data_IF_981837304592
#
_entry.id   IF_981837304592
#
_cell.length_a   1.000
_cell.length_b   1.000
_cell.length_c   1.000
_cell.angle_alpha   90.00
_cell.angle_beta   90.00
_cell.angle_gamma   90.00
#
_symmetry.space_group_name_H-M   'P 1'
#
loop_
_entity.id
_entity.type
_entity.pdbx_description
1 polymer ?
#
# COMPACT_ATOMS: atom_id res chain seq x y z
N UNK A 1 46.97 9.83 -9.96
CA UNK A 1 46.51 8.69 -10.74
C UNK A 1 46.10 7.54 -9.06
N UNK A 2 46.93 7.38 -8.53
CA UNK A 2 46.08 6.43 -7.34
C UNK A 2 45.50 7.16 -6.51
N UNK A 3 45.41 8.69 -6.26
CA UNK A 3 44.77 8.93 -5.52
C UNK A 3 43.43 9.84 -6.37
N UNK A 4 43.35 9.57 -7.19
CA UNK A 4 42.16 9.45 -8.46
C UNK A 4 41.33 8.31 -8.41
N UNK A 5 42.27 6.86 -8.32
CA UNK A 5 41.51 5.61 -7.93
C UNK A 5 41.10 5.53 -6.57
N UNK A 6 41.37 5.75 -5.64
CA UNK A 6 41.04 5.92 -4.41
C UNK A 6 39.74 6.48 -4.36
N UNK A 7 39.65 7.79 -4.75
CA UNK A 7 38.43 8.63 -4.82
C UNK A 7 37.22 8.11 -5.76
N UNK A 8 37.43 7.25 -6.70
CA UNK A 8 36.11 6.61 -7.74
C UNK A 8 35.96 5.24 -6.70
N UNK A 9 36.94 4.58 -6.15
CA UNK A 9 36.53 3.61 -5.30
C UNK A 9 35.43 3.86 -4.07
N UNK A 10 35.62 5.08 -3.38
CA UNK A 10 35.24 5.63 -2.55
C UNK A 10 33.55 5.91 -2.91
N UNK A 11 33.98 6.34 -4.59
CA UNK A 11 32.57 6.97 -5.40
C UNK A 11 31.39 5.81 -5.13
N UNK A 12 32.18 4.65 -5.54
CA UNK A 12 31.45 3.26 -6.00
C UNK A 12 30.69 2.79 -4.73
N UNK A 13 31.59 2.85 -3.33
CA UNK A 13 30.81 2.74 -2.42
C UNK A 13 29.68 3.21 -2.07
N UNK A 14 29.87 4.60 -2.09
CA UNK A 14 28.67 5.49 -1.31
C UNK A 14 27.71 4.78 -2.87
N UNK A 15 28.25 4.98 -3.81
CA UNK A 15 26.84 4.29 -5.23
C UNK A 15 25.87 3.12 -3.93
N UNK A 16 26.89 2.35 -4.15
CA UNK A 16 26.38 0.42 -3.34
C UNK A 16 25.97 0.85 -2.11
N UNK A 17 26.22 1.59 -1.57
CA UNK A 17 25.38 2.05 -0.09
C UNK A 17 24.05 2.72 -0.64
N UNK A 18 23.70 3.50 -0.93
CA UNK A 18 23.01 4.20 -2.03
C UNK A 18 21.61 3.21 -2.47
N UNK A 19 22.20 2.70 -3.48
CA UNK A 19 21.42 1.92 -3.57
C UNK A 19 20.63 0.36 -3.25
N UNK A 20 21.52 0.14 -1.88
CA UNK A 20 21.20 -0.99 -0.94
C UNK A 20 20.22 -0.50 -0.42
N UNK A 21 20.23 1.05 0.24
CA UNK A 21 19.11 1.76 1.01
C UNK A 21 17.96 1.79 0.03
N UNK A 22 18.07 2.17 -1.01
CA UNK A 22 16.86 2.51 -1.59
C UNK A 22 16.07 1.59 -2.10
N UNK A 23 16.78 0.13 -2.32
CA UNK A 23 16.14 -1.14 -2.34
C UNK A 23 15.23 -1.43 -1.26
N UNK A 24 15.74 -1.47 -0.31
CA UNK A 24 15.13 -1.66 0.84
C UNK A 24 13.81 -0.43 0.99
N UNK A 25 14.08 0.34 0.54
CA UNK A 25 13.26 1.68 0.98
C UNK A 25 11.77 1.34 0.21
N UNK A 26 12.29 0.75 -1.14
CA UNK A 26 11.44 0.07 -2.12
C UNK A 26 10.60 -0.97 -1.65
N UNK A 27 11.30 -1.73 -1.02
CA UNK A 27 10.30 -2.80 -0.84
C UNK A 27 9.66 -2.60 0.51
N UNK A 28 9.85 -1.84 1.24
CA UNK A 28 9.36 -1.41 2.45
C UNK A 28 8.02 -0.58 1.79
N UNK A 29 7.93 0.12 1.24
CA UNK A 29 6.95 1.40 0.70
C UNK A 29 6.41 0.66 -0.38
N UNK A 30 6.58 -0.35 -1.30
CA UNK A 30 5.43 -1.67 -1.64
C UNK A 30 4.41 -2.64 -0.63
N UNK A 31 5.40 -2.92 0.30
CA UNK A 31 4.80 -3.68 1.31
C UNK A 31 3.96 -2.77 1.89
N UNK A 32 3.95 -1.59 2.21
CA UNK A 32 2.78 -0.36 3.14
C UNK A 32 1.56 -0.81 2.07
N UNK A 33 2.20 -0.12 0.96
CA UNK A 33 1.03 0.33 -0.13
C UNK A 33 0.21 -0.99 -0.43
N UNK A 34 0.41 -2.18 -0.86
CA UNK A 34 0.06 -3.60 -0.86
C UNK A 34 -1.02 -3.62 1.00
N UNK A 35 -0.46 -3.31 1.50
CA UNK A 35 -0.96 -3.26 3.01
C UNK A 35 -2.11 -2.69 3.46
N UNK A 36 -1.91 -0.98 2.92
CA UNK A 36 -3.36 -0.07 2.93
C UNK A 36 -4.77 -0.72 1.72
N UNK A 37 -3.93 -0.89 0.94
CA UNK A 37 -5.18 -1.79 -0.58
C UNK A 37 -5.71 -2.41 -0.26
N UNK A 38 -4.69 -3.73 0.62
CA UNK A 38 -6.29 -4.90 1.10
C UNK A 38 -6.87 -4.30 2.24
N UNK A 39 -6.47 -3.19 3.33
CA UNK A 39 -7.10 -2.70 4.16
C UNK A 39 -8.27 -1.93 3.53
N UNK A 40 -8.39 -1.07 2.84
CA UNK A 40 -9.33 -0.91 1.64
C UNK A 40 -9.76 -1.78 0.53
N UNK A 41 -9.65 -2.34 0.36
CA UNK A 41 -10.67 -3.55 -0.13
C UNK A 41 -11.33 -4.30 1.13
N UNK A 42 -11.23 -4.34 2.09
CA UNK A 42 -11.75 -5.32 3.66
C UNK A 42 -12.72 -3.80 3.77
N UNK A 43 -12.75 -2.97 3.98
CA UNK A 43 -13.53 -1.98 4.44
C UNK A 43 -14.64 -1.63 3.33
N UNK A 44 -14.39 -1.77 1.70
CA UNK A 44 -15.16 -1.54 0.96
C UNK A 44 -16.09 -2.42 0.99
N UNK A 45 -15.61 -4.00 1.25
CA UNK A 45 -16.57 -5.37 1.12
C UNK A 45 -17.38 -5.14 2.56
N UNK A 46 -16.85 -4.68 3.38
CA UNK A 46 -17.71 -4.64 4.75
C UNK A 46 -18.76 -3.41 4.42
N UNK A 47 -18.39 -2.38 3.93
CA UNK A 47 -20.10 -1.43 3.56
C UNK A 47 -20.97 -2.07 2.83
N UNK A 48 -20.66 -2.50 1.77
CA UNK A 48 -21.59 -2.90 0.50
C UNK A 48 -21.84 -4.71 0.86
N UNK A 49 -21.36 -4.89 2.01
CA UNK A 49 -22.05 -6.04 2.85
C UNK A 49 -22.74 -5.54 3.70
N UNK A 50 -22.90 -4.41 4.43
CA UNK A 50 -23.57 -3.68 5.12
C UNK A 50 -24.77 -2.83 4.85
N UNK A 51 -24.51 -2.37 3.67
CA UNK A 51 -25.81 -1.57 2.26
C UNK A 51 -26.21 -2.95 2.04
N UNK A 52 -25.97 -3.97 1.55
CA UNK A 52 -27.05 -5.08 1.01
C UNK A 52 -28.12 -5.63 1.81
N UNK A 53 -27.59 -5.27 3.23
CA UNK A 53 -28.27 -6.51 4.29
C UNK A 53 -29.33 -4.82 4.75
N UNK A 54 -28.99 -3.50 4.92
CA UNK A 54 -29.58 -2.40 4.87
C UNK A 54 -30.56 -2.31 3.74
N UNK A 55 -30.30 -2.81 2.53
CA UNK A 55 -31.09 -2.92 0.95
C UNK A 55 -32.42 -3.69 1.80
N UNK A 56 -32.07 -5.32 2.00
CA UNK A 56 -32.59 -6.74 1.90
C UNK A 56 -33.73 -6.03 3.35
N UNK A 57 -33.08 -5.35 4.12
CA UNK A 57 -34.54 -4.88 5.47
C UNK A 57 -35.59 -4.40 4.95
N UNK A 58 -34.77 -2.89 4.15
CA UNK A 58 -35.85 -1.81 3.42
C UNK A 58 -37.13 -2.96 2.60
N UNK A 59 -36.51 -3.47 1.98
CA UNK A 59 -37.50 -4.69 0.70
C UNK A 59 -38.36 -5.18 2.04
N UNK A 60 -38.46 -5.11 2.97
CA UNK A 60 -39.09 -6.13 4.26
C UNK A 60 -40.18 -5.08 4.78
N UNK A 61 -39.86 -4.13 4.77
CA UNK A 61 -40.83 -2.98 5.33
C UNK A 61 -41.97 -3.10 3.96
N UNK A 62 -43.03 -3.89 4.69
CA UNK A 62 -44.66 -3.92 3.73
C UNK A 62 -44.62 -2.01 3.92
N UNK A 63 -45.20 -1.26 2.53
CA UNK A 63 -45.68 -0.23 2.01
C UNK A 63 -46.84 -0.28 3.22
N UNK A 64 -46.68 0.57 3.98
CA UNK A 64 -47.77 1.63 4.59
C UNK A 64 -48.82 1.22 3.87
N UNK A 65 -50.01 0.43 3.63
CA UNK A 65 -51.69 0.69 2.68
C UNK A 65 -52.05 2.12 3.62
N UNK A 66 -52.03 3.04 3.19
CA UNK A 66 -52.18 4.51 3.28
C UNK A 66 -53.90 4.70 2.21
#
# INVERSE_FOLDING_TARGET
MEAELKALEDKIAQLVQLCARLRMENAHLRQQLATTQNEGKHLAEKINGARGRLEALLDQIPEDEA
#
